data_IF_167645159042
#
_entry.id   IF_167645159042
#
_cell.length_a   1.000
_cell.length_b   1.000
_cell.length_c   1.000
_cell.angle_alpha   90.00
_cell.angle_beta   90.00
_cell.angle_gamma   90.00
#
_symmetry.space_group_name_H-M   'P 1'
#
loop_
_entity.id
_entity.type
_entity.pdbx_description
1 polymer ?
#
# COMPACT_ATOMS: atom_id res chain seq x y z
N UNK A 1 -8.48 4.89 9.23
CA UNK A 1 -7.30 5.59 9.70
C UNK A 1 -6.32 5.81 8.74
N UNK A 2 -5.94 6.93 8.57
CA UNK A 2 -4.60 6.96 7.86
C UNK A 2 -2.97 6.54 8.57
N UNK A 3 -2.38 5.43 7.73
CA UNK A 3 -1.36 4.87 7.84
C UNK A 3 -0.17 5.58 8.13
N UNK A 4 0.03 6.28 6.56
CA UNK A 4 1.07 6.92 5.86
C UNK A 4 0.77 7.35 5.08
N UNK A 5 1.44 8.91 5.07
CA UNK A 5 0.96 10.29 4.20
C UNK A 5 2.84 10.90 4.10
N UNK A 6 2.99 11.08 2.68
CA UNK A 6 3.74 11.18 2.82
C UNK A 6 4.13 11.96 1.18
N UNK A 7 5.12 12.85 1.02
CA UNK A 7 4.98 14.13 0.10
C UNK A 7 7.02 14.00 -0.73
N UNK A 8 6.96 14.24 -1.86
CA UNK A 8 8.43 14.51 -2.30
C UNK A 8 8.74 14.21 -4.35
N UNK A 9 9.78 13.46 -4.55
CA UNK A 9 9.68 13.31 -5.85
C UNK A 9 10.31 12.33 -5.96
N UNK A 10 9.66 11.53 -7.70
CA UNK A 10 10.54 11.22 -8.00
C UNK A 10 11.55 11.42 -8.87
N UNK A 11 12.80 11.18 -9.14
CA UNK A 11 13.79 11.18 -10.11
C UNK A 11 14.35 10.48 -10.81
N UNK A 12 14.17 10.73 -12.26
CA UNK A 12 15.27 9.96 -13.58
C UNK A 12 15.75 10.68 -14.29
N UNK A 13 17.50 10.67 -13.85
CA UNK A 13 18.03 11.95 -14.47
C UNK A 13 17.76 12.95 -14.35
N UNK A 14 18.04 13.74 -15.09
CA UNK A 14 17.21 15.16 -15.09
C UNK A 14 16.04 15.45 -14.89
N UNK A 15 15.00 14.40 -14.78
CA UNK A 15 13.79 14.35 -14.61
C UNK A 15 13.06 14.45 -13.49
N UNK A 16 12.10 15.25 -12.65
CA UNK A 16 11.55 14.58 -11.82
C UNK A 16 10.01 15.36 -11.61
N UNK A 17 9.46 14.23 -11.34
CA UNK A 17 8.23 14.79 -10.91
C UNK A 17 7.82 15.12 -9.35
N UNK A 18 6.53 15.69 -8.63
CA UNK A 18 6.24 15.83 -7.31
C UNK A 18 4.82 14.52 -7.26
N UNK A 19 6.03 14.02 -5.89
CA UNK A 19 5.25 12.81 -5.65
C UNK A 19 4.44 12.27 -4.22
N UNK A 20 3.48 12.15 -4.43
CA UNK A 20 2.32 12.26 -2.68
C UNK A 20 1.78 10.82 -2.65
N UNK A 21 2.08 10.49 -1.59
CA UNK A 21 1.32 9.11 -1.51
C UNK A 21 0.85 9.22 -0.46
N UNK A 22 -0.38 8.57 -0.32
CA UNK A 22 -1.45 8.75 0.65
C UNK A 22 -1.66 7.17 1.15
N UNK A 23 -1.88 6.13 2.00
CA UNK A 23 -2.10 4.67 2.40
C UNK A 23 -3.28 5.05 3.87
N UNK A 24 -4.01 4.11 3.64
CA UNK A 24 -5.16 4.36 4.29
C UNK A 24 -5.40 2.91 4.70
N UNK A 25 -5.78 2.42 6.30
CA UNK A 25 -6.35 1.00 6.62
C UNK A 25 -7.72 0.93 6.05
N UNK A 26 -8.06 0.02 5.62
CA UNK A 26 -9.44 -0.37 5.02
C UNK A 26 -9.57 -1.32 6.01
N UNK A 27 -10.56 -1.31 6.90
CA UNK A 27 -11.53 -1.59 8.01
C UNK A 27 -12.50 -3.06 6.45
N UNK A 28 -12.14 -4.56 6.71
CA UNK A 28 -12.99 -5.04 5.99
C UNK A 28 -14.00 -5.37 6.61
N UNK A 29 -14.73 -4.98 5.64
CA UNK A 29 -16.55 -4.97 6.27
C UNK A 29 -16.73 -6.72 6.31
N UNK A 30 -16.00 -7.36 7.34
CA UNK A 30 -17.20 -8.59 7.36
C UNK A 30 -18.26 -8.12 7.62
N UNK A 31 -18.69 -8.64 6.70
CA UNK A 31 -20.37 -8.62 6.25
C UNK A 31 -20.85 -9.30 7.77
N UNK A 32 -21.49 -8.88 8.57
CA UNK A 32 -22.46 -9.01 9.92
C UNK A 32 -23.50 -10.00 9.37
N UNK A 33 -24.05 -9.64 7.89
CA UNK A 33 -24.75 -11.07 7.46
C UNK A 33 -24.60 -12.63 7.28
N UNK A 34 -22.79 -12.18 6.93
CA UNK A 34 -22.17 -13.75 6.88
C UNK A 34 -22.49 -14.65 7.85
N UNK A 35 -22.17 -14.19 9.12
CA UNK A 35 -22.26 -15.06 10.43
C UNK A 35 -23.93 -15.25 10.52
N UNK A 36 -24.59 -15.12 10.87
CA UNK A 36 -25.97 -15.12 10.49
C UNK A 36 -26.04 -16.33 9.33
N UNK A 37 -25.90 -16.62 8.42
CA UNK A 37 -25.69 -17.36 7.09
C UNK A 37 -24.96 -18.33 7.08
N UNK A 38 -23.79 -18.64 8.13
CA UNK A 38 -22.90 -19.77 8.61
C UNK A 38 -23.57 -20.62 10.01
N UNK A 39 -24.07 -19.24 11.13
CA UNK A 39 -24.83 -20.10 12.24
C UNK A 39 -26.25 -21.14 11.92
N UNK A 40 -26.58 -20.87 10.84
CA UNK A 40 -27.70 -21.39 10.34
C UNK A 40 -27.18 -22.86 9.85
N UNK A 41 -26.18 -23.17 9.39
CA UNK A 41 -25.91 -24.20 8.48
C UNK A 41 -24.59 -25.09 9.27
N UNK A 42 -24.82 -24.99 10.52
CA UNK A 42 -23.61 -26.18 11.48
C UNK A 42 -23.73 -27.47 10.68
N UNK A 43 -23.07 -28.05 10.28
CA UNK A 43 -22.08 -29.25 9.97
C UNK A 43 -21.19 -29.53 9.79
N UNK A 44 -20.43 -29.49 10.87
CA UNK A 44 -19.01 -30.44 11.10
C UNK A 44 -17.61 -30.11 10.39
N UNK A 45 -17.62 -29.12 9.62
CA UNK A 45 -16.43 -28.49 8.84
C UNK A 45 -16.50 -27.30 9.35
N UNK A 46 -16.60 -26.51 9.52
CA UNK A 46 -16.86 -25.03 10.22
C UNK A 46 -15.34 -25.03 11.43
N UNK A 47 -15.10 -26.45 11.88
CA UNK A 47 -13.99 -26.26 13.52
C UNK A 47 -12.44 -26.33 12.59
N UNK A 48 -12.72 -26.97 10.96
CA UNK A 48 -11.11 -27.01 10.28
C UNK A 48 -10.90 -25.51 9.60
N UNK A 49 -12.27 -24.88 9.50
CA UNK A 49 -12.02 -23.87 8.93
C UNK A 49 -11.52 -22.40 9.55
N UNK A 50 -11.95 -22.27 10.88
CA UNK A 50 -11.96 -21.49 11.93
C UNK A 50 -10.83 -21.72 12.68
N UNK A 51 -9.59 -22.50 12.76
CA UNK A 51 -8.50 -23.21 13.32
C UNK A 51 -7.63 -22.29 12.01
N UNK A 52 -7.24 -22.84 10.30
CA UNK A 52 -6.76 -22.25 9.56
C UNK A 52 -7.36 -20.70 9.32
N UNK A 53 -8.09 -20.21 9.36
CA UNK A 53 -7.87 -18.22 9.51
C UNK A 53 -7.53 -17.99 10.51
N UNK A 54 -6.95 -18.58 11.68
CA UNK A 54 -6.52 -17.91 12.61
C UNK A 54 -4.48 -17.96 12.60
N UNK A 55 -4.56 -18.45 11.96
CA UNK A 55 -3.42 -18.60 11.55
C UNK A 55 -2.77 -17.39 10.21
N UNK A 56 -3.38 -17.41 9.59
CA UNK A 56 -3.45 -15.84 8.86
C UNK A 56 -3.80 -14.55 9.54
N UNK A 57 -2.61 -13.98 9.57
CA UNK A 57 -2.74 -12.61 10.74
C UNK A 57 -3.69 -11.65 9.76
N UNK A 58 -4.54 -10.99 11.24
CA UNK A 58 -5.26 -9.87 10.88
C UNK A 58 -5.14 -9.24 9.41
N UNK A 59 -6.79 -9.74 8.61
CA UNK A 59 -7.61 -9.06 7.93
C UNK A 59 -7.15 -7.53 7.70
N UNK A 60 -5.83 -6.73 7.61
CA UNK A 60 -5.89 -5.44 7.35
C UNK A 60 -5.71 -5.36 6.16
N UNK A 61 -6.95 -4.56 5.30
CA UNK A 61 -6.54 -4.37 3.66
C UNK A 61 -6.18 -3.16 3.84
N UNK A 62 -5.44 -2.92 3.28
CA UNK A 62 -4.86 -1.09 2.97
C UNK A 62 -5.36 -0.93 2.03
N UNK A 63 -5.61 0.55 1.61
CA UNK A 63 -5.68 1.30 0.32
C UNK A 63 -4.96 2.61 -0.31
N UNK A 64 -4.50 2.82 -0.92
CA UNK A 64 -3.44 3.41 -1.15
C UNK A 64 -3.73 4.29 -2.42
N UNK A 65 -2.91 5.39 -2.02
CA UNK A 65 -3.31 6.40 -3.42
C UNK A 65 -1.69 6.63 -3.75
N UNK A 66 -1.57 6.97 -5.25
CA UNK A 66 -0.14 7.97 -5.48
C UNK A 66 -0.69 8.70 -6.52
N UNK A 67 0.17 9.97 -6.03
CA UNK A 67 -0.28 11.02 -7.43
C UNK A 67 1.45 11.18 -7.82
N UNK A 68 1.53 11.42 -9.32
CA UNK A 68 2.91 11.27 -9.81
C UNK A 68 2.79 12.37 -11.12
N UNK A 69 3.47 13.31 -10.79
CA UNK A 69 4.03 14.55 -11.85
C UNK A 69 2.40 14.69 -12.62
N UNK A 70 1.11 14.95 -11.68
CA UNK A 70 -0.35 15.03 -11.46
C UNK A 70 -1.14 14.60 -12.08
N UNK A 71 -0.57 13.01 -12.23
CA UNK A 71 -1.96 12.07 -12.32
C UNK A 71 -1.82 11.06 -11.51
N UNK A 72 -3.19 10.63 -11.43
CA UNK A 72 -3.01 9.79 -10.06
C UNK A 72 -3.59 8.63 -10.28
N UNK A 73 -3.46 7.40 -9.18
CA UNK A 73 -3.03 6.21 -9.09
C UNK A 73 -3.51 5.59 -8.39
N UNK A 74 -3.99 4.43 -8.27
CA UNK A 74 -4.47 3.92 -7.16
C UNK A 74 -3.21 2.44 -6.77
N UNK A 75 -2.69 2.32 -5.31
CA UNK A 75 -2.08 1.63 -4.92
C UNK A 75 -2.95 -0.13 -4.52
N UNK A 76 -2.02 -1.30 -5.01
CA UNK A 76 -2.88 -2.14 -5.09
C UNK A 76 -1.17 -3.02 -4.45
N UNK A 77 -1.89 -4.69 -3.70
CA UNK A 77 -0.68 -5.56 -3.38
C UNK A 77 -0.04 -5.14 -2.21
N UNK A 78 -0.32 -3.92 -1.57
CA UNK A 78 0.63 -3.32 -0.61
C UNK A 78 0.67 -4.48 0.44
N UNK A 79 2.09 -4.32 0.43
CA UNK A 79 2.91 -5.28 1.92
C UNK A 79 4.04 -4.40 2.62
N UNK A 80 3.32 -4.02 4.33
CA UNK A 80 3.94 -3.30 5.02
C UNK A 80 4.35 -3.72 5.99
N UNK A 81 5.79 -3.42 6.06
CA UNK A 81 5.92 -4.07 7.43
C UNK A 81 6.54 -2.61 8.58
N UNK A 82 6.47 -3.44 9.56
CA UNK A 82 6.39 -2.60 10.90
C UNK A 82 7.39 -2.73 11.40
N UNK A 83 8.25 -1.48 12.47
CA UNK A 83 9.20 -2.27 13.21
C UNK A 83 8.40 -0.94 14.29
N UNK A 84 8.67 -1.29 15.67
CA UNK A 84 8.19 -0.32 17.05
C UNK A 84 6.40 0.61 16.50
N UNK A 85 5.99 -0.35 15.90
CA UNK A 85 4.91 0.27 15.51
C UNK A 85 4.17 1.11 14.24
N UNK A 86 5.94 1.26 14.04
CA UNK A 86 5.58 2.37 12.66
C UNK A 86 6.34 1.79 11.37
N UNK A 87 5.75 2.59 10.08
CA UNK A 87 6.25 1.72 8.59
C UNK A 87 7.36 2.08 8.27
N UNK A 88 8.26 0.60 8.49
CA UNK A 88 9.46 0.73 8.20
C UNK A 88 9.50 0.58 6.60
N UNK A 89 9.16 0.19 6.02
CA UNK A 89 9.10 -0.05 4.73
C UNK A 89 7.75 -0.31 3.60
N UNK A 90 7.18 -0.35 3.05
CA UNK A 90 6.62 -0.85 1.89
C UNK A 90 6.76 -0.92 0.35
N UNK A 91 6.02 -2.06 -0.19
CA UNK A 91 5.92 -2.04 -1.57
C UNK A 91 4.34 -2.29 -1.63
N UNK A 92 4.20 -1.82 -2.99
CA UNK A 92 2.73 -1.99 -4.01
C UNK A 92 2.90 -1.94 -5.41
N UNK A 93 2.06 -2.47 -6.14
CA UNK A 93 1.78 -2.56 -7.15
C UNK A 93 1.25 -0.91 -7.60
N UNK A 94 1.26 -0.20 -8.59
CA UNK A 94 0.48 0.96 -9.06
C UNK A 94 -0.44 0.33 -10.13
N UNK A 95 -1.61 1.15 -10.11
CA UNK A 95 -2.05 0.70 -10.78
C UNK A 95 -3.37 1.92 -11.29
N UNK A 96 -3.58 1.90 -12.43
CA UNK A 96 -4.33 2.92 -13.09
C UNK A 96 -5.65 3.36 -12.39
N UNK A 97 -6.23 4.77 -12.44
CA UNK A 97 -7.24 5.10 -12.24
C UNK A 97 -8.23 4.33 -11.85
N UNK A 98 -8.29 3.45 -12.72
CA UNK A 98 -10.32 2.73 -13.28
C UNK A 98 -9.78 1.29 -12.75
N UNK A 99 -8.72 1.28 -11.93
CA UNK A 99 -8.24 0.04 -11.50
C UNK A 99 -8.32 -1.41 -12.39
N UNK A 100 -8.09 -0.89 -13.95
CA UNK A 100 -8.00 -1.90 -14.46
C UNK A 100 -6.63 -2.79 -14.99
N UNK A 101 -5.41 -2.06 -14.95
CA UNK A 101 -4.01 -1.92 -15.77
C UNK A 101 -3.36 -1.59 -14.73
N UNK A 102 -2.01 -2.45 -14.30
CA UNK A 102 -1.12 -2.74 -13.57
C UNK A 102 -0.15 -1.61 -14.19
N UNK A 103 0.27 -0.45 -14.06
CA UNK A 103 1.35 0.75 -14.82
C UNK A 103 2.62 1.03 -13.97
N UNK A 104 2.90 0.07 -13.06
CA UNK A 104 4.28 0.40 -12.04
C UNK A 104 4.00 -0.85 -11.17
N UNK A 105 5.02 -0.53 -10.19
CA UNK A 105 5.45 -0.79 -8.79
C UNK A 105 6.30 0.25 -8.20
N UNK A 106 6.24 0.49 -6.66
CA UNK A 106 6.89 1.27 -5.82
C UNK A 106 7.41 0.71 -4.63
N UNK A 107 8.54 0.71 -4.58
CA UNK A 107 9.20 0.12 -3.26
C UNK A 107 10.12 1.61 -2.32
N UNK A 108 9.65 1.66 -1.10
CA UNK A 108 9.90 2.79 -0.04
C UNK A 108 10.26 1.95 1.11
N UNK A 109 11.67 2.35 1.91
CA UNK A 109 12.34 2.46 3.24
C UNK A 109 12.35 3.21 3.68
N UNK A 110 12.02 3.53 4.67
CA UNK A 110 11.24 4.80 5.33
C UNK A 110 12.81 4.62 6.95
N UNK A 111 13.28 6.04 6.92
CA UNK A 111 14.16 6.14 7.87
C UNK A 111 14.24 7.35 8.76
N UNK A 112 14.55 7.17 9.76
CA UNK A 112 14.93 8.41 10.63
C UNK A 112 16.39 9.05 10.44
N UNK A 113 16.26 10.31 10.16
CA UNK A 113 17.38 11.24 10.17
C UNK A 113 16.66 12.76 10.97
N UNK A 114 17.82 12.64 11.73
CA UNK A 114 17.67 14.10 12.50
C UNK A 114 15.93 14.41 13.39
N UNK A 115 15.25 13.41 13.53
CA UNK A 115 14.08 13.43 14.16
C UNK A 115 13.03 13.76 12.66
N UNK A 116 13.22 13.77 11.37
CA UNK A 116 12.47 13.98 9.91
C UNK A 116 12.50 12.24 10.07
N UNK A 117 11.44 11.89 9.61
CA UNK A 117 11.14 10.61 8.73
C UNK A 117 11.33 10.80 7.62
N UNK A 118 12.27 9.91 5.94
CA UNK A 118 12.13 10.30 5.16
C UNK A 118 12.46 8.73 4.83
N UNK A 119 11.51 9.16 3.37
CA UNK A 119 11.74 7.88 2.64
C UNK A 119 12.24 7.77 1.09
N UNK A 120 13.27 6.85 1.52
CA UNK A 120 14.14 6.65 0.02
C UNK A 120 13.61 5.33 -1.07
N UNK A 121 13.48 4.97 -1.85
CA UNK A 121 13.14 3.79 -3.10
C UNK A 121 13.33 3.97 -4.24
N UNK A 122 12.93 2.72 -4.81
CA UNK A 122 12.33 3.10 -6.40
C UNK A 122 11.08 3.47 -6.68
N UNK A 123 10.75 3.94 -7.85
CA UNK A 123 9.63 3.91 -8.46
C UNK A 123 9.94 3.45 -10.03
N UNK A 124 9.17 2.36 -10.87
CA UNK A 124 8.88 2.18 -11.95
C UNK A 124 7.65 2.12 -12.66
N UNK A 125 7.86 2.85 -13.82
CA UNK A 125 6.24 2.93 -14.81
C UNK A 125 6.18 2.44 -15.60
N UNK A 126 5.63 1.23 -16.29
CA UNK A 126 5.72 0.79 -16.97
C UNK A 126 4.25 1.27 -18.60
N UNK A 127 5.90 2.26 -19.34
CA UNK A 127 5.53 2.71 -20.46
C UNK A 127 5.61 1.50 -21.54
N UNK A 128 4.25 2.02 -22.74
CA UNK A 128 4.38 1.34 -24.15
C UNK A 128 5.30 0.59 -24.72
N UNK A 129 6.83 1.19 -24.19
CA UNK A 129 8.41 1.46 -25.07
C UNK A 129 9.25 0.69 -24.07
N UNK A 130 9.51 1.57 -23.15
CA UNK A 130 10.79 1.15 -21.87
C UNK A 130 9.87 1.43 -20.85
N UNK A 131 10.32 0.49 -19.46
CA UNK A 131 9.68 1.05 -17.97
C UNK A 131 10.79 2.00 -17.75
N UNK A 132 9.95 2.71 -17.58
CA UNK A 132 11.13 4.56 -17.08
C UNK A 132 10.95 4.01 -15.30
N UNK A 133 12.49 3.79 -14.39
CA UNK A 133 12.83 3.66 -13.58
C UNK A 133 13.07 5.22 -12.72
N UNK A 134 12.66 5.45 -11.46
CA UNK A 134 12.72 6.63 -10.57
C UNK A 134 13.66 6.60 -9.19
N UNK A 135 13.95 7.02 -9.05
CA UNK A 135 14.72 6.95 -7.40
C UNK A 135 13.74 7.87 -7.06
N UNK A 136 13.10 7.58 -5.74
CA UNK A 136 12.13 8.24 -4.71
C UNK A 136 12.66 8.73 -3.61
N UNK A 137 12.63 10.18 -3.25
CA UNK A 137 12.50 11.07 -2.07
C UNK A 137 11.11 11.60 -1.27
N UNK A 138 11.33 10.98 -0.64
CA UNK A 138 9.69 11.45 0.45
C UNK A 138 9.95 12.05 2.03
N UNK A 139 9.54 13.25 2.02
CA UNK A 139 9.03 13.23 3.41
C UNK A 139 8.10 13.13 4.28
N UNK A 140 8.14 12.37 5.10
CA UNK A 140 6.81 11.62 5.82
C UNK A 140 6.08 12.46 6.55
N UNK A 141 4.48 12.94 6.30
CA UNK A 141 3.82 13.95 7.50
C UNK A 141 3.19 13.22 8.30
N UNK A 142 3.60 13.22 9.55
CA UNK A 142 3.46 12.74 10.71
C UNK A 142 2.05 13.29 11.14
N UNK A 143 1.15 13.07 11.11
CA UNK A 143 -0.50 13.75 11.52
C UNK A 143 -0.89 12.29 12.44
#
# INVERSE_FOLDING_TARGET
MTIHRASGFALNGTNFHVLRIHIVEALNPQPLYLKSLLETKSNSTERRIRENNKTQGSNHRYRGYLRLGGEDYNLAGMIIMYENGKTRNYTADIVSQSGSVRVGTISVILRTHEGARIGEGSLTMNHTRDPCVYRVLLAVDEG
#
